data_IF_894007917165
#
_entry.id   IF_894007917165
#
_cell.length_a   1.000
_cell.length_b   1.000
_cell.length_c   1.000
_cell.angle_alpha   90.00
_cell.angle_beta   90.00
_cell.angle_gamma   90.00
#
_symmetry.space_group_name_H-M   'P 1'
#
loop_
_entity.id
_entity.type
_entity.pdbx_description
1 polymer ?
#
# COMPACT_ATOMS: atom_id res chain seq x y z
N UNK A 1 2.13 5.36 -6.03
CA UNK A 1 1.21 4.19 -6.35
C UNK A 1 -0.21 4.19 -5.98
N UNK A 2 -0.15 3.94 -4.72
CA UNK A 2 -1.36 3.69 -3.76
C UNK A 2 -1.82 5.01 -3.53
N UNK A 3 -2.93 5.54 -3.34
CA UNK A 3 -3.82 5.98 -2.78
C UNK A 3 -4.74 6.06 -1.47
N UNK A 4 -4.75 7.18 -0.70
CA UNK A 4 -5.45 6.98 0.40
C UNK A 4 -7.27 7.69 0.67
N UNK A 5 -8.38 6.94 0.53
CA UNK A 5 -9.54 7.47 0.57
C UNK A 5 -9.95 7.54 1.73
N UNK A 6 -11.43 8.65 2.01
CA UNK A 6 -12.05 8.86 3.05
C UNK A 6 -13.42 8.77 1.91
N UNK A 7 -14.64 7.69 2.42
CA UNK A 7 -15.97 7.56 2.10
C UNK A 7 -16.93 7.89 2.98
N UNK A 8 -17.41 9.25 3.38
CA UNK A 8 -18.95 9.48 3.86
C UNK A 8 -20.16 8.72 3.96
N UNK A 9 -20.17 7.70 4.49
CA UNK A 9 -22.08 7.03 4.54
C UNK A 9 -22.76 7.45 3.94
N UNK A 10 -22.79 9.41 3.82
CA UNK A 10 -23.86 9.93 3.01
C UNK A 10 -23.82 9.53 1.42
N UNK A 11 -22.90 9.44 1.05
CA UNK A 11 -22.64 8.94 -0.34
C UNK A 11 -23.25 7.67 -0.56
N UNK A 12 -23.57 6.57 -0.01
CA UNK A 12 -24.39 6.06 -0.12
C UNK A 12 -25.75 6.26 -0.20
N UNK A 13 -26.30 6.75 0.40
CA UNK A 13 -28.15 7.47 0.92
C UNK A 13 -28.04 8.91 -0.43
N UNK A 14 -26.49 9.35 -0.65
CA UNK A 14 -27.21 9.84 -2.47
C UNK A 14 -27.15 9.25 -3.30
N UNK A 15 -26.55 8.05 -3.45
CA UNK A 15 -26.51 6.92 -4.88
C UNK A 15 -27.60 6.37 -5.11
N UNK A 16 -28.74 6.02 -3.39
CA UNK A 16 -29.49 5.14 -3.43
C UNK A 16 -30.87 6.43 -3.95
N UNK A 17 -30.61 7.57 -3.77
CA UNK A 17 -31.65 8.44 -3.76
C UNK A 17 -31.57 8.91 -5.39
N UNK A 18 -30.46 9.19 -5.89
CA UNK A 18 -30.52 9.44 -7.16
C UNK A 18 -30.68 9.02 -8.00
N UNK A 19 -30.92 7.36 -7.20
CA UNK A 19 -30.96 6.33 -8.46
C UNK A 19 -30.56 5.27 -8.96
N UNK A 20 -30.92 4.20 -9.79
CA UNK A 20 -30.01 3.26 -10.21
C UNK A 20 -28.99 3.65 -10.98
N UNK A 21 -28.69 4.45 -11.95
CA UNK A 21 -27.38 5.32 -12.39
C UNK A 21 -26.58 5.60 -11.10
N UNK A 22 -26.96 6.26 -10.46
CA UNK A 22 -25.83 6.48 -8.94
C UNK A 22 -25.64 5.62 -8.76
N UNK A 23 -26.03 4.38 -8.14
CA UNK A 23 -25.82 3.48 -7.82
C UNK A 23 -24.64 2.55 -8.51
N UNK A 24 -24.74 2.63 -10.44
CA UNK A 24 -23.86 1.89 -11.04
C UNK A 24 -22.42 3.13 -10.92
N UNK A 25 -22.23 4.33 -10.55
CA UNK A 25 -21.56 5.30 -10.67
C UNK A 25 -20.69 4.82 -9.31
N UNK A 26 -21.20 4.54 -8.12
CA UNK A 26 -20.61 4.09 -7.03
C UNK A 26 -20.17 2.87 -7.26
N UNK A 27 -20.47 1.81 -7.21
CA UNK A 27 -20.03 0.82 -8.38
C UNK A 27 -18.65 0.53 -8.86
N UNK A 28 -18.77 1.26 -9.62
CA UNK A 28 -17.58 2.44 -10.49
C UNK A 28 -16.59 2.52 -9.83
N UNK A 29 -17.03 3.55 -8.82
CA UNK A 29 -15.55 4.38 -7.84
C UNK A 29 -15.25 3.16 -6.82
N UNK A 30 -16.13 2.09 -6.54
CA UNK A 30 -15.36 1.12 -5.41
C UNK A 30 -14.69 0.08 -6.28
N UNK A 31 -14.77 0.08 -7.41
CA UNK A 31 -14.04 -0.91 -8.35
C UNK A 31 -12.59 -0.35 -8.73
N UNK A 32 -12.49 0.86 -8.79
CA UNK A 32 -11.27 1.80 -8.86
C UNK A 32 -10.73 1.83 -7.68
N UNK A 33 -11.62 1.72 -6.38
CA UNK A 33 -10.32 2.01 -5.39
C UNK A 33 -10.36 0.51 -4.75
N UNK A 34 -11.04 -0.54 -4.98
CA UNK A 34 -10.30 -2.00 -5.10
C UNK A 34 -9.11 -2.44 -5.65
N UNK A 35 -8.67 -1.52 -6.95
CA UNK A 35 -7.79 -1.74 -7.38
C UNK A 35 -6.27 -1.08 -6.91
N UNK A 36 -6.33 0.35 -6.93
CA UNK A 36 -5.26 0.75 -5.97
C UNK A 36 -5.36 2.25 -5.14
N UNK A 37 -6.74 1.75 -4.16
CA UNK A 37 -6.48 2.70 -3.17
C UNK A 37 -6.88 1.68 -1.56
N UNK A 38 -6.54 2.37 -1.11
CA UNK A 38 -7.06 1.94 1.03
C UNK A 38 -7.99 3.14 1.39
N UNK A 39 -8.95 2.82 1.56
CA UNK A 39 -9.95 3.31 2.42
C UNK A 39 -9.90 3.86 4.19
N UNK A 40 -9.37 4.87 4.15
CA UNK A 40 -9.16 5.19 5.73
C UNK A 40 -10.69 5.69 6.62
N UNK A 41 -10.24 5.08 7.73
CA UNK A 41 -11.10 5.00 8.93
C UNK A 41 -11.24 5.30 10.04
N UNK A 42 -12.00 5.56 10.92
CA UNK A 42 -12.16 6.02 12.23
C UNK A 42 -11.61 4.62 13.01
N UNK A 43 -10.64 4.75 14.30
CA UNK A 43 -10.50 3.70 14.91
C UNK A 43 -11.54 2.88 16.00
N UNK A 44 -12.67 3.54 15.69
CA UNK A 44 -13.80 2.42 16.21
C UNK A 44 -14.98 2.21 14.99
N UNK A 45 -14.27 2.11 13.51
CA UNK A 45 -14.57 1.12 12.70
C UNK A 45 -16.18 2.02 12.59
N UNK A 46 -16.85 3.36 13.11
CA UNK A 46 -18.32 3.38 12.64
C UNK A 46 -18.53 3.94 11.43
N UNK A 47 -17.72 3.87 10.26
CA UNK A 47 -17.72 4.55 8.83
C UNK A 47 -18.19 3.31 8.08
N UNK A 48 -17.35 2.38 8.31
CA UNK A 48 -17.59 0.59 7.90
C UNK A 48 -18.63 0.64 8.28
N UNK A 49 -19.12 0.45 9.59
CA UNK A 49 -20.37 0.00 9.68
C UNK A 49 -21.81 0.68 9.55
N UNK A 50 -21.79 1.66 9.38
CA UNK A 50 -22.51 2.85 8.56
C UNK A 50 -22.98 2.29 7.45
N UNK A 51 -21.71 2.39 6.39
CA UNK A 51 -21.57 1.99 5.55
C UNK A 51 -22.15 0.35 4.94
N UNK A 52 -22.00 -0.19 5.87
CA UNK A 52 -22.69 -1.76 5.75
C UNK A 52 -24.03 -1.97 5.96
N UNK A 53 -24.53 -0.96 7.12
CA UNK A 53 -26.51 -0.77 7.36
C UNK A 53 -27.18 -0.04 5.94
N UNK A 54 -26.03 1.08 5.52
CA UNK A 54 -26.55 1.32 3.94
C UNK A 54 -26.76 0.32 2.83
N UNK A 55 -25.89 -0.37 2.93
CA UNK A 55 -25.91 -1.67 1.74
C UNK A 55 -26.71 -2.49 1.82
N UNK A 56 -26.88 -2.38 3.63
CA UNK A 56 -27.75 -3.93 3.53
C UNK A 56 -29.30 -3.41 3.69
N UNK A 57 -29.76 -1.86 3.83
CA UNK A 57 -30.89 -1.56 3.50
C UNK A 57 -31.58 -1.61 2.15
N UNK A 58 -30.75 -1.44 1.18
CA UNK A 58 -30.82 -1.61 0.08
C UNK A 58 -31.60 -3.14 -0.79
N UNK A 59 -32.97 -2.59 -1.36
CA UNK A 59 -33.50 -4.13 -2.26
C UNK A 59 -32.42 -5.45 -2.51
N UNK A 60 -33.21 -6.46 -2.46
CA UNK A 60 -32.42 -7.52 -3.04
C UNK A 60 -32.06 -7.76 -5.12
N UNK A 61 -30.96 -6.33 -4.84
CA UNK A 61 -30.34 -6.83 -6.38
C UNK A 61 -29.37 -7.26 -7.20
N UNK A 62 -28.94 -6.83 -8.11
CA UNK A 62 -27.47 -7.10 -8.18
C UNK A 62 -26.17 -6.15 -8.28
N UNK A 63 -27.05 -4.67 -7.63
CA UNK A 63 -26.30 -4.09 -7.43
C UNK A 63 -25.75 -4.09 -6.27
N UNK A 64 -26.96 -4.19 -5.21
CA UNK A 64 -26.59 -4.79 -3.43
C UNK A 64 -25.06 -5.21 -3.75
N UNK A 65 -25.58 -6.56 -4.25
CA UNK A 65 -24.50 -7.70 -4.32
C UNK A 65 -23.33 -7.41 -4.95
N UNK A 66 -23.25 -6.57 -5.72
CA UNK A 66 -22.00 -6.19 -6.23
C UNK A 66 -21.21 -4.98 -5.03
N UNK A 67 -22.19 -4.31 -4.38
CA UNK A 67 -21.47 -3.11 -3.79
C UNK A 67 -20.95 -3.97 -1.85
N UNK A 68 -21.50 -4.98 -1.93
CA UNK A 68 -21.37 -6.27 -0.89
C UNK A 68 -19.93 -6.48 -0.89
N UNK A 69 -19.80 -6.94 -2.17
CA UNK A 69 -18.69 -7.69 -2.65
C UNK A 69 -17.37 -7.15 -2.59
N UNK A 70 -17.91 -5.37 -3.32
CA UNK A 70 -16.27 -4.83 -3.65
C UNK A 70 -15.71 -4.67 -1.90
N UNK A 71 -16.60 -4.28 -0.96
CA UNK A 71 -16.42 -3.87 0.42
C UNK A 71 -16.01 -4.96 0.86
N UNK A 72 -16.47 -6.51 0.78
CA UNK A 72 -15.49 -7.62 1.41
C UNK A 72 -14.41 -7.93 0.47
N UNK A 73 -13.90 -7.63 -0.81
CA UNK A 73 -12.66 -7.64 -1.04
C UNK A 73 -11.51 -6.69 -0.75
N UNK A 74 -12.17 -5.55 -0.55
CA UNK A 74 -11.48 -4.13 0.35
C UNK A 74 -11.19 -4.43 1.80
N UNK A 75 -12.09 -5.30 2.56
CA UNK A 75 -12.04 -5.83 4.09
C UNK A 75 -11.04 -7.27 4.06
N UNK A 76 -11.20 -8.20 2.84
CA UNK A 76 -10.11 -9.20 3.15
C UNK A 76 -8.58 -9.01 2.52
N UNK A 77 -8.38 -7.76 1.72
CA UNK A 77 -7.20 -7.56 0.90
C UNK A 77 -6.93 -6.24 2.39
N UNK A 78 -7.07 -6.02 3.49
CA UNK A 78 -6.98 -5.15 4.71
C UNK A 78 -7.17 -3.60 4.28
N UNK A 79 -7.89 -3.41 3.21
CA UNK A 79 -7.76 -2.08 2.63
C UNK A 79 -8.73 -0.55 3.63
N UNK A 80 -9.28 -1.31 4.39
CA UNK A 80 -9.96 -0.38 5.87
C UNK A 80 -8.54 -0.41 6.83
N UNK A 81 -8.21 0.99 6.35
CA UNK A 81 -7.01 1.47 7.86
C UNK A 81 -7.53 2.72 8.84
N UNK A 82 -7.51 1.72 10.19
CA UNK A 82 -8.58 2.13 11.15
C UNK A 82 -7.62 3.42 11.95
N UNK A 83 -7.11 4.72 11.01
CA UNK A 83 -6.35 5.84 11.95
C UNK A 83 -6.93 6.86 11.80
N UNK A 84 -7.80 7.27 11.59
CA UNK A 84 -8.26 8.61 11.89
C UNK A 84 -9.09 8.52 13.45
N UNK A 85 -8.95 9.89 14.35
CA UNK A 85 -9.10 9.74 15.85
C UNK A 85 -10.70 9.95 15.50
N UNK A 86 -11.68 9.49 16.16
CA UNK A 86 -13.01 10.57 16.33
C UNK A 86 -12.62 11.57 17.32
N UNK A 87 -13.76 12.56 17.12
CA UNK A 87 -14.51 13.41 18.02
C UNK A 87 -15.56 12.39 18.88
N UNK A 88 -14.43 12.10 20.27
CA UNK A 88 -15.12 11.48 21.09
C UNK A 88 -16.31 12.43 21.75
N UNK A 89 -15.82 14.20 21.92
CA UNK A 89 -17.04 14.86 22.81
C UNK A 89 -18.10 15.04 21.66
N UNK A 90 -17.93 14.82 20.45
CA UNK A 90 -19.07 14.75 19.32
C UNK A 90 -19.46 16.21 19.23
N UNK A 91 -18.78 17.23 19.48
CA UNK A 91 -18.56 18.68 19.18
C UNK A 91 -18.66 19.00 17.04
N UNK A 92 -17.51 18.24 16.82
CA UNK A 92 -17.62 18.06 15.25
C UNK A 92 -18.00 17.07 14.62
N UNK A 93 -18.39 17.13 13.32
CA UNK A 93 -18.84 16.02 12.30
C UNK A 93 -17.90 15.31 11.89
N UNK A 94 -17.94 14.29 11.41
CA UNK A 94 -17.06 13.50 11.09
C UNK A 94 -15.94 14.01 9.77
N UNK A 95 -17.11 14.42 8.85
CA UNK A 95 -15.46 15.30 7.96
C UNK A 95 -15.19 16.02 8.36
N UNK A 96 -15.39 16.67 9.26
CA UNK A 96 -14.63 18.23 9.93
C UNK A 96 -13.36 17.40 10.79
N UNK A 97 -13.58 16.29 11.79
CA UNK A 97 -12.65 15.76 12.31
C UNK A 97 -11.50 14.73 11.02
N UNK A 98 -11.78 14.28 9.78
CA UNK A 98 -11.58 13.87 8.85
C UNK A 98 -10.77 15.16 8.55
N UNK A 99 -10.91 15.74 8.09
CA UNK A 99 -10.53 16.88 7.50
C UNK A 99 -9.09 17.67 7.94
N UNK A 100 -9.44 17.55 9.01
CA UNK A 100 -8.46 18.05 10.43
C UNK A 100 -7.17 17.04 10.38
N UNK A 101 -7.13 15.83 10.18
CA UNK A 101 -6.42 15.02 10.30
C UNK A 101 -5.81 14.56 8.83
N UNK A 102 -6.56 15.19 7.87
CA UNK A 102 -6.37 14.45 6.63
C UNK A 102 -4.51 14.40 5.77
N UNK A 103 -4.02 15.58 6.02
CA UNK A 103 -2.62 16.18 5.53
C UNK A 103 -1.68 15.05 6.26
N UNK A 104 -2.23 14.84 7.48
CA UNK A 104 -1.09 13.86 8.40
C UNK A 104 -0.72 13.04 8.19
N UNK A 105 -2.08 12.03 7.81
CA UNK A 105 -2.67 10.93 7.68
C UNK A 105 -2.38 10.36 5.82
N UNK A 106 -2.26 11.48 5.02
CA UNK A 106 -1.83 11.23 3.61
C UNK A 106 -3.30 11.49 2.83
N UNK A 107 -4.52 11.53 3.43
CA UNK A 107 -5.56 11.30 2.12
C UNK A 107 -5.49 12.13 0.91
N UNK A 108 -5.61 11.65 0.11
CA UNK A 108 -5.92 12.03 -1.24
C UNK A 108 -6.90 12.48 -1.75
N UNK A 109 -8.32 11.62 -1.33
CA UNK A 109 -9.51 12.03 -1.67
C UNK A 109 -10.67 11.73 -0.59
N UNK A 110 -11.17 12.86 -0.30
CA UNK A 110 -12.67 12.63 0.37
C UNK A 110 -13.92 12.72 -0.65
N UNK A 111 -14.53 11.37 -0.55
CA UNK A 111 -15.66 11.16 -1.26
C UNK A 111 -16.93 11.40 -0.17
N UNK A 112 -17.77 12.67 -0.18
CA UNK A 112 -18.34 12.62 0.52
C UNK A 112 -19.61 12.97 0.00
N UNK A 113 -21.46 12.78 0.89
CA UNK A 113 -22.68 12.88 0.65
C UNK A 113 -22.95 14.06 0.38
N UNK A 114 -22.34 15.12 1.20
CA UNK A 114 -22.91 16.41 0.65
C UNK A 114 -21.96 17.45 0.86
N UNK A 115 -22.12 18.73 0.34
CA UNK A 115 -20.99 19.60 -0.30
C UNK A 115 -20.52 19.91 1.30
N UNK A 116 -19.35 20.13 1.28
CA UNK A 116 -18.24 20.39 2.47
C UNK A 116 -18.86 22.10 2.87
N UNK A 117 -19.30 23.07 4.03
CA UNK A 117 -19.44 23.92 4.42
C UNK A 117 -17.90 24.93 3.91
N UNK A 118 -18.78 25.88 3.24
CA UNK A 118 -18.33 26.98 2.77
C UNK A 118 -17.09 27.59 3.24
N UNK A 119 -16.61 27.54 4.56
CA UNK A 119 -15.54 27.95 5.29
C UNK A 119 -14.72 26.60 6.22
N UNK A 120 -15.03 25.99 5.85
CA UNK A 120 -14.08 24.29 5.92
C UNK A 120 -12.80 24.43 5.61
N UNK A 121 -11.78 24.58 6.65
CA UNK A 121 -10.23 23.81 5.98
C UNK A 121 -10.44 23.08 5.71
N UNK A 122 -10.03 23.16 3.98
CA UNK A 122 -9.64 21.94 3.36
C UNK A 122 -8.19 21.90 3.19
N UNK A 123 -7.19 20.58 3.46
CA UNK A 123 -5.98 20.35 3.28
C UNK A 123 -5.48 20.63 1.76
N UNK A 124 -4.63 21.20 1.19
CA UNK A 124 -4.37 21.69 -0.15
C UNK A 124 -4.02 20.32 -0.90
N UNK A 125 -3.55 19.29 -0.38
CA UNK A 125 -3.13 17.82 -0.47
C UNK A 125 -4.62 16.85 -0.67
N UNK A 126 -5.40 17.36 -0.19
CA UNK A 126 -6.79 16.48 0.03
C UNK A 126 -7.70 17.24 -1.24
N UNK A 127 -8.47 15.84 -2.18
CA UNK A 127 -9.19 16.68 -3.46
C UNK A 127 -10.52 15.77 -2.56
N UNK A 128 -11.71 16.95 -2.68
CA UNK A 128 -12.74 16.63 -2.11
C UNK A 128 -14.09 16.64 -3.39
N UNK A 129 -14.71 15.83 -3.32
CA UNK A 129 -15.58 15.46 -4.45
C UNK A 129 -16.73 14.99 -3.91
N UNK A 130 -18.11 15.30 -4.38
CA UNK A 130 -19.68 14.32 -4.48
C UNK A 130 -19.13 13.08 -5.86
N UNK A 131 -20.49 12.26 -5.55
CA UNK A 131 -20.38 11.00 -6.10
C UNK A 131 -20.39 11.85 -7.81
N UNK A 132 -21.46 12.57 -8.10
CA UNK A 132 -21.56 12.91 -9.19
C UNK A 132 -20.06 13.59 -10.33
N UNK A 133 -19.27 14.20 -9.12
CA UNK A 133 -18.08 14.83 -9.80
C UNK A 133 -16.72 13.91 -9.42
N UNK A 134 -16.92 12.67 -8.98
CA UNK A 134 -15.89 11.95 -8.93
C UNK A 134 -14.61 11.15 -10.11
N UNK A 135 -15.77 11.24 -11.59
CA UNK A 135 -15.20 10.67 -12.54
C UNK A 135 -14.66 12.48 -13.70
N UNK A 136 -14.83 13.34 -13.23
CA UNK A 136 -14.02 14.50 -13.57
C UNK A 136 -12.70 15.43 -12.54
N UNK A 137 -12.08 14.42 -11.30
CA UNK A 137 -12.07 14.92 -10.50
C UNK A 137 -10.33 14.65 -11.15
N UNK A 138 -9.26 15.28 -11.02
CA UNK A 138 -7.62 14.65 -11.21
C UNK A 138 -7.71 14.03 -10.22
N UNK A 139 -8.02 13.88 -9.27
CA UNK A 139 -7.19 12.32 -8.31
C UNK A 139 -8.04 10.86 -9.22
N UNK A 140 -9.17 11.15 -9.53
CA UNK A 140 -10.21 9.44 -10.54
C UNK A 140 -8.99 9.43 -11.62
N UNK A 141 -8.53 10.56 -12.17
CA UNK A 141 -7.84 10.96 -13.61
C UNK A 141 -6.31 10.04 -13.57
N UNK A 142 -5.61 10.55 -12.45
CA UNK A 142 -4.25 10.26 -11.75
C UNK A 142 -4.13 8.87 -11.20
N UNK A 143 -5.12 8.66 -10.80
CA UNK A 143 -5.24 7.14 -9.90
C UNK A 143 -6.01 6.16 -11.15
N UNK A 144 -6.62 6.39 -11.76
CA UNK A 144 -6.46 5.24 -12.84
C UNK A 144 -5.41 5.50 -14.43
N UNK A 145 -4.99 6.22 -14.47
CA UNK A 145 -3.67 6.46 -15.21
C UNK A 145 -2.23 5.50 -14.34
N UNK A 146 -2.62 5.51 -13.41
CA UNK A 146 -1.01 5.27 -12.28
C UNK A 146 -1.26 3.29 -12.63
N UNK A 147 -2.90 3.27 -12.31
CA UNK A 147 -3.03 2.01 -12.02
C UNK A 147 -3.03 0.60 -13.23
N UNK A 148 -3.40 1.83 -14.67
CA UNK A 148 -3.40 0.62 -15.80
C UNK A 148 -1.43 1.00 -16.32
N UNK A 149 -0.98 1.96 -16.23
CA UNK A 149 0.44 2.39 -16.78
C UNK A 149 1.44 2.13 -15.89
N UNK A 150 1.83 2.31 -14.69
CA UNK A 150 2.35 1.98 -13.83
C UNK A 150 3.16 3.97 -13.30
N UNK A 151 4.52 3.28 -13.28
CA UNK A 151 5.28 5.06 -13.26
C UNK A 151 6.46 4.16 -13.45
N UNK A 152 7.46 4.67 -14.67
CA UNK A 152 8.83 5.06 -14.86
C UNK A 152 9.56 6.46 -14.01
N UNK A 153 10.70 5.83 -13.85
CA UNK A 153 11.35 6.45 -13.27
C UNK A 153 12.71 6.44 -13.85
N UNK A 154 13.41 8.38 -14.51
CA UNK A 154 14.62 7.99 -15.01
C UNK A 154 15.95 7.91 -13.97
N UNK A 155 17.05 7.90 -14.60
CA UNK A 155 17.94 7.49 -13.41
C UNK A 155 18.24 9.15 -13.20
N UNK A 156 18.38 9.31 -12.14
CA UNK A 156 18.65 11.15 -10.99
C UNK A 156 17.77 11.16 -11.16
N UNK A 157 16.36 11.20 -11.40
CA UNK A 157 14.74 11.93 -12.01
C UNK A 157 14.94 12.18 -10.00
N UNK A 158 15.04 11.60 -9.22
CA UNK A 158 14.31 11.53 -7.94
C UNK A 158 15.16 11.00 -7.02
N UNK A 159 15.64 11.58 -6.02
CA UNK A 159 16.27 11.67 -4.85
C UNK A 159 15.98 10.29 -4.14
N UNK A 160 16.88 9.72 -3.07
CA UNK A 160 16.30 8.48 -2.43
C UNK A 160 15.07 8.25 -1.46
N UNK A 161 15.30 9.68 -0.83
CA UNK A 161 13.51 9.52 0.19
C UNK A 161 13.06 10.24 -1.28
N UNK A 162 12.75 11.00 -2.07
CA UNK A 162 11.44 10.88 -3.13
C UNK A 162 11.05 9.54 -3.67
N UNK A 163 11.82 8.86 -3.97
CA UNK A 163 11.62 7.12 -4.80
C UNK A 163 11.02 6.95 -3.75
N UNK A 164 11.40 6.61 -2.17
CA UNK A 164 10.32 5.46 -1.63
C UNK A 164 9.25 6.64 -1.43
N UNK A 165 9.20 7.66 -1.22
CA UNK A 165 7.94 8.21 -0.33
C UNK A 165 6.89 8.21 -1.52
N UNK A 166 7.40 8.42 -3.28
CA UNK A 166 6.41 8.66 -3.91
C UNK A 166 5.73 7.01 -4.19
N UNK A 167 6.43 6.10 -4.37
CA UNK A 167 6.36 4.43 -4.71
C UNK A 167 5.77 3.35 -3.51
N UNK A 168 6.49 3.83 -2.24
CA UNK A 168 6.22 2.86 -1.13
C UNK A 168 5.08 3.33 -0.23
N UNK A 169 5.47 4.84 0.25
CA UNK A 169 5.25 5.45 1.27
C UNK A 169 3.72 5.25 1.96
N UNK A 170 3.03 5.06 0.90
CA UNK A 170 1.39 4.66 1.02
C UNK A 170 1.25 3.22 1.35
N UNK A 171 1.80 2.73 0.79
CA UNK A 171 1.63 1.08 0.35
C UNK A 171 2.19 0.60 1.74
N UNK A 172 3.15 0.74 2.41
CA UNK A 172 3.91 0.35 3.66
C UNK A 172 3.49 1.13 4.74
N UNK A 173 2.59 2.15 4.73
CA UNK A 173 2.99 2.95 6.37
C UNK A 173 1.60 2.61 7.31
N UNK A 174 1.12 1.65 6.61
CA UNK A 174 0.17 1.29 7.67
C UNK A 174 -0.13 -0.52 7.38
N UNK A 175 0.89 -1.21 6.84
CA UNK A 175 1.54 -2.21 6.67
C UNK A 175 1.88 -3.04 7.97
N UNK A 176 1.18 -4.46 8.22
CA UNK A 176 1.52 -5.16 9.42
C UNK A 176 2.65 -6.17 8.50
N UNK A 177 3.04 -6.12 7.18
CA UNK A 177 3.89 -7.19 6.65
C UNK A 177 4.61 -6.53 5.50
N UNK A 178 5.41 -6.88 5.36
CA UNK A 178 5.92 -6.13 3.53
C UNK A 178 7.40 -7.39 3.50
N UNK A 179 6.79 -7.91 2.17
CA UNK A 179 7.19 -9.09 1.64
C UNK A 179 8.02 -8.78 0.53
N UNK A 180 9.07 -9.01 0.41
CA UNK A 180 10.42 -8.01 -0.56
C UNK A 180 10.76 -9.80 -1.31
N UNK A 181 10.70 -9.91 -2.77
CA UNK A 181 10.88 -11.09 -3.80
C UNK A 181 11.52 -10.59 -4.80
N UNK A 182 13.10 -10.70 -4.73
CA UNK A 182 14.08 -10.33 -5.29
C UNK A 182 14.64 -11.79 -5.59
N UNK A 183 15.16 -12.52 -6.58
CA UNK A 183 15.76 -13.52 -6.57
C UNK A 183 17.89 -13.12 -6.26
N UNK A 184 18.18 -11.59 -7.16
CA UNK A 184 19.27 -11.18 -7.25
C UNK A 184 19.59 -10.75 -5.98
N UNK A 185 18.52 -9.78 -4.84
CA UNK A 185 19.27 -9.47 -4.24
C UNK A 185 19.77 -10.50 -3.33
N UNK A 186 19.86 -11.58 -3.12
CA UNK A 186 20.13 -12.75 -1.67
C UNK A 186 21.69 -13.01 -2.76
N UNK A 187 21.46 -13.56 -3.94
CA UNK A 187 22.16 -14.29 -4.98
C UNK A 187 23.69 -13.61 -5.16
N UNK A 188 23.18 -11.99 -5.70
CA UNK A 188 24.38 -11.08 -5.72
C UNK A 188 24.96 -9.41 -4.50
N UNK A 189 24.48 -10.47 -3.28
CA UNK A 189 24.15 -9.34 -2.35
C UNK A 189 25.86 -8.28 -1.77
N UNK A 190 25.93 -7.21 -2.59
CA UNK A 190 26.86 -6.34 -2.43
C UNK A 190 25.90 -5.11 -3.28
N UNK A 191 27.24 -3.91 -3.28
CA UNK A 191 26.93 -2.93 -3.92
C UNK A 191 25.79 -2.53 -3.42
N UNK A 192 24.98 -1.75 -4.89
CA UNK A 192 24.04 -1.40 -4.96
C UNK A 192 22.66 -1.91 -4.05
N UNK A 193 22.78 -3.43 -3.74
CA UNK A 193 21.36 -4.45 -3.00
C UNK A 193 21.95 -3.80 -1.98
N UNK A 194 23.08 -3.70 -1.53
CA UNK A 194 23.16 -3.71 0.29
C UNK A 194 22.61 -2.39 0.43
N UNK A 195 23.30 -1.23 -0.17
CA UNK A 195 22.81 0.07 -0.33
C UNK A 195 21.59 0.15 -0.24
N UNK A 196 20.79 -0.35 -1.23
CA UNK A 196 19.01 -0.19 -0.99
C UNK A 196 18.69 -0.68 -0.19
N UNK A 197 18.86 -1.72 0.31
CA UNK A 197 18.46 -2.60 1.42
C UNK A 197 18.80 -1.15 2.81
N UNK A 198 19.91 -1.12 3.38
CA UNK A 198 20.14 -0.05 4.29
C UNK A 198 19.23 1.27 4.06
N UNK A 199 18.92 1.91 2.78
CA UNK A 199 18.57 3.02 3.04
C UNK A 199 16.83 2.86 3.26
N UNK A 200 16.40 1.60 2.50
CA UNK A 200 14.88 1.52 2.50
C UNK A 200 14.47 0.89 4.38
N UNK A 201 15.32 -0.05 4.94
CA UNK A 201 15.48 -0.12 6.57
C UNK A 201 15.14 1.10 7.10
N UNK A 202 15.97 2.30 6.62
CA UNK A 202 16.39 3.72 7.53
C UNK A 202 15.40 4.06 7.17
N UNK A 203 14.61 4.57 6.18
CA UNK A 203 13.23 5.28 6.04
C UNK A 203 12.60 4.71 6.12
N UNK A 204 12.29 3.09 6.48
CA UNK A 204 11.27 3.03 6.84
C UNK A 204 11.26 3.10 9.33
N UNK A 205 12.26 3.12 9.23
CA UNK A 205 12.55 3.53 10.68
C UNK A 205 11.71 5.06 11.03
N UNK A 206 11.64 5.92 10.12
CA UNK A 206 10.68 7.23 9.96
C UNK A 206 9.09 7.48 9.32
N UNK A 207 8.66 5.98 8.39
CA UNK A 207 7.76 6.26 7.63
C UNK A 207 6.68 5.18 7.69
N UNK A 208 6.74 4.60 8.75
CA UNK A 208 5.81 3.36 9.39
C UNK A 208 5.04 4.27 10.35
N UNK A 209 3.50 3.84 10.57
CA UNK A 209 2.84 3.88 11.83
C UNK A 209 2.97 3.58 12.67
N UNK A 210 3.96 2.05 13.24
CA UNK A 210 3.94 0.94 13.97
C UNK A 210 4.82 0.78 13.79
N UNK A 211 6.27 0.38 14.25
CA UNK A 211 7.42 -0.50 13.39
C UNK A 211 7.04 -1.74 14.13
N UNK A 212 6.38 -1.75 15.40
CA UNK A 212 6.55 -3.28 16.32
C UNK A 212 5.46 -3.89 15.96
N UNK A 213 4.45 -3.63 15.11
CA UNK A 213 3.45 -4.49 14.67
C UNK A 213 3.59 -4.32 12.93
N UNK A 214 4.41 -3.79 12.05
CA UNK A 214 4.86 -4.54 11.09
C UNK A 214 6.20 -5.08 10.97
N UNK A 215 6.37 -6.23 10.17
CA UNK A 215 7.13 -7.55 9.91
C UNK A 215 7.56 -7.46 8.44
N UNK A 216 9.00 -6.98 8.12
CA UNK A 216 9.94 -7.01 6.63
C UNK A 216 10.72 -8.25 6.53
N UNK A 217 10.22 -9.02 5.56
CA UNK A 217 10.67 -10.27 4.94
C UNK A 217 11.54 -10.09 3.77
N UNK A 218 12.46 -10.49 3.70
CA UNK A 218 13.21 -10.99 2.55
C UNK A 218 13.65 -11.98 1.68
N UNK A 219 12.86 -12.42 0.35
CA UNK A 219 12.90 -13.40 -0.27
C UNK A 219 13.72 -13.49 -1.28
N UNK A 220 14.76 -14.51 -1.16
CA UNK A 220 15.84 -14.27 -2.17
C UNK A 220 15.94 -15.12 -2.04
N UNK A 221 17.40 -15.40 -3.38
CA UNK A 221 18.04 -17.05 -3.27
C UNK A 221 19.32 -16.76 -2.40
N UNK A 222 19.36 -18.00 -2.23
CA UNK A 222 20.98 -18.23 -1.07
C UNK A 222 21.76 -17.92 -1.74
N UNK A 223 22.72 -16.82 -1.10
CA UNK A 223 24.08 -15.85 -1.93
C UNK A 223 24.85 -16.99 -1.93
N UNK A 224 25.88 -16.55 -2.91
CA UNK A 224 26.95 -17.39 -3.49
C UNK A 224 28.15 -17.29 -2.39
N UNK A 225 28.80 -18.56 -2.21
CA UNK A 225 30.15 -18.40 -1.01
C UNK A 225 29.22 -18.22 0.59
N UNK A 226 29.78 -17.69 1.64
CA UNK A 226 29.51 -17.41 2.74
C UNK A 226 29.51 -16.18 3.35
N UNK A 227 28.68 -15.35 2.16
CA UNK A 227 27.70 -14.24 2.19
C UNK A 227 26.34 -13.74 2.75
N UNK A 228 25.97 -15.31 3.20
CA UNK A 228 24.36 -15.26 3.97
C UNK A 228 25.01 -14.39 5.38
N UNK A 229 25.90 -14.81 6.19
CA UNK A 229 25.91 -14.12 7.60
C UNK A 229 26.25 -12.81 7.72
N UNK A 230 27.44 -12.46 6.61
CA UNK A 230 27.52 -10.97 6.14
C UNK A 230 25.92 -10.15 6.19
N UNK A 231 25.68 -10.39 4.77
CA UNK A 231 23.89 -9.64 5.20
C UNK A 231 23.44 -9.96 6.37
N UNK A 232 23.03 -10.96 7.14
CA UNK A 232 22.34 -11.17 8.06
C UNK A 232 22.80 -9.74 8.98
N UNK A 233 24.26 -9.79 9.31
CA UNK A 233 25.01 -8.80 10.39
C UNK A 233 24.40 -7.34 9.73
N UNK A 234 24.75 -7.13 8.54
CA UNK A 234 24.65 -6.10 7.64
C UNK A 234 23.40 -5.85 7.74
N UNK A 235 22.05 -6.31 7.60
CA UNK A 235 20.37 -5.95 8.11
C UNK A 235 20.51 -5.63 9.08
N UNK A 236 21.05 -6.48 10.30
CA UNK A 236 20.71 -6.41 11.76
C UNK A 236 21.19 -4.85 11.65
N UNK A 237 22.44 -4.22 11.82
CA UNK A 237 22.81 -3.07 11.80
C UNK A 237 22.32 -1.82 11.64
N UNK A 238 21.80 -2.31 10.00
CA UNK A 238 20.51 -1.27 9.92
C UNK A 238 19.35 -1.53 10.05
N UNK A 239 19.14 -1.98 10.89
CA UNK A 239 17.34 -2.21 11.62
C UNK A 239 17.90 -1.27 13.01
N UNK A 240 19.13 -2.14 13.89
CA UNK A 240 19.28 -2.00 15.02
C UNK A 240 19.56 -0.36 14.89
N UNK A 241 20.25 0.74 13.81
CA UNK A 241 20.46 2.53 13.86
C UNK A 241 19.47 3.24 13.63
N UNK A 242 18.34 2.27 13.00
CA UNK A 242 17.19 2.77 12.27
C UNK A 242 16.25 2.40 12.35
N UNK A 243 15.50 1.37 12.51
CA UNK A 243 14.28 1.04 12.58
C UNK A 243 14.40 -0.10 13.77
N UNK A 244 15.07 0.51 14.88
CA UNK A 244 14.99 -0.37 16.35
C UNK A 244 13.20 -0.93 16.54
N UNK A 245 12.92 -2.45 16.76
CA UNK A 245 11.77 -2.61 16.79
C UNK A 245 11.39 -3.15 16.13
N UNK A 246 11.61 -3.05 14.48
CA UNK A 246 10.94 -3.70 13.41
C UNK A 246 11.29 -5.03 12.93
N UNK A 247 10.65 -6.24 13.73
CA UNK A 247 11.23 -7.36 12.95
C UNK A 247 11.42 -7.69 11.50
N UNK A 248 12.85 -8.05 11.00
CA UNK A 248 13.42 -8.11 9.94
C UNK A 248 13.93 -9.63 10.10
N UNK A 249 13.65 -10.19 8.56
CA UNK A 249 13.60 -11.74 8.46
C UNK A 249 14.02 -11.61 7.29
N UNK A 250 15.00 -12.56 6.52
CA UNK A 250 15.76 -13.04 5.35
C UNK A 250 15.31 -14.54 5.55
N UNK A 251 14.43 -15.00 3.89
CA UNK A 251 14.30 -16.68 3.60
C UNK A 251 14.85 -16.88 2.59
N UNK A 252 15.80 -17.80 2.50
CA UNK A 252 16.60 -18.47 1.54
C UNK A 252 15.93 -19.22 0.39
N UNK A 253 15.64 -19.24 -0.52
CA UNK A 253 15.09 -20.05 -1.48
C UNK A 253 16.54 -21.13 -2.63
N UNK A 254 16.96 -22.81 -2.22
CA UNK A 254 17.37 -23.07 -2.64
C UNK A 254 16.57 -24.53 -3.00
N UNK A 255 17.13 -24.83 -4.57
CA UNK A 255 16.56 -26.39 -4.71
C UNK A 255 17.53 -27.73 -3.88
N UNK A 256 17.25 -28.85 -3.87
CA UNK A 256 18.01 -29.76 -3.13
C UNK A 256 19.42 -29.99 -4.44
N UNK A 257 19.02 -29.68 -5.35
CA UNK A 257 20.48 -29.71 -6.77
C UNK A 257 21.44 -28.52 -6.03
N UNK A 258 20.67 -27.51 -5.49
CA UNK A 258 22.25 -26.57 -5.13
C UNK A 258 21.90 -25.42 -6.00
N UNK A 259 20.88 -25.21 -6.68
CA UNK A 259 20.07 -24.06 -7.66
C UNK A 259 19.34 -23.41 -7.19
N UNK A 260 19.05 -21.96 -7.68
CA UNK A 260 18.38 -21.19 -6.88
C UNK A 260 16.51 -21.47 -7.21
N UNK A 261 15.88 -22.08 -5.89
CA UNK A 261 14.54 -22.31 -5.96
C UNK A 261 13.59 -21.06 -6.55
N UNK A 262 14.01 -20.06 -6.55
CA UNK A 262 13.05 -18.65 -6.50
C UNK A 262 12.81 -18.23 -8.38
N UNK A 263 11.72 -17.74 -8.02
CA UNK A 263 11.58 -17.36 -9.90
C UNK A 263 12.21 -15.38 -9.85
N UNK A 264 11.79 -15.40 -11.29
CA UNK A 264 12.73 -14.52 -12.01
C UNK A 264 11.83 -12.94 -11.50
N UNK A 265 10.79 -13.46 -11.34
CA UNK A 265 9.85 -11.90 -10.30
C UNK A 265 9.63 -11.16 -9.27
N UNK A 266 10.21 -10.12 -9.69
CA UNK A 266 10.62 -8.92 -8.56
C UNK A 266 9.03 -8.56 -8.41
N UNK A 267 9.17 -7.84 -7.17
CA UNK A 267 7.85 -7.27 -6.27
C UNK A 267 8.08 -7.07 -5.29
N UNK A 268 7.51 -6.38 -4.39
CA UNK A 268 6.97 -5.96 -2.82
C UNK A 268 5.73 -5.92 -2.80
N UNK A 269 5.36 -7.12 -1.81
CA UNK A 269 3.95 -7.03 -1.66
C UNK A 269 3.72 -6.73 -0.18
N UNK A 270 2.63 -6.03 0.32
CA UNK A 270 2.23 -6.29 1.75
C UNK A 270 1.28 -7.13 2.47
N UNK A 271 0.28 -6.79 2.99
CA UNK A 271 -1.21 -7.46 3.49
C UNK A 271 -2.35 -6.78 2.62
N UNK A 272 -1.57 -5.25 1.56
CA UNK A 272 -2.67 -4.86 1.21
C UNK A 272 -2.60 -4.73 0.39
N UNK A 273 -1.27 -4.21 -0.47
CA UNK A 273 -0.94 -4.35 -1.64
C UNK A 273 -0.11 -4.99 -2.46
N UNK A 274 0.15 -5.28 -3.79
CA UNK A 274 1.23 -5.67 -4.39
C UNK A 274 1.90 -4.66 -5.61
N UNK A 275 3.09 -4.93 -5.17
CA UNK A 275 4.29 -3.73 -6.37
C UNK A 275 5.09 -4.42 -7.56
N UNK A 276 4.75 -4.93 -8.60
CA UNK A 276 6.13 -5.26 -9.00
C UNK A 276 7.48 -4.30 -9.31
N UNK A 277 8.23 -3.86 -9.21
CA UNK A 277 9.85 -3.61 -9.57
C UNK A 277 10.32 -4.36 -10.58
N UNK A 278 10.73 -3.58 -11.49
CA UNK A 278 11.30 -4.17 -12.62
C UNK A 278 13.04 -4.44 -12.40
N UNK A 279 13.65 -3.72 -11.77
CA UNK A 279 14.74 -3.54 -11.20
C UNK A 279 14.94 -4.53 -9.64
N UNK A 280 13.96 -5.07 -9.09
CA UNK A 280 14.02 -5.26 -7.85
C UNK A 280 14.65 -4.88 -6.59
N UNK A 281 15.24 -5.19 -5.95
CA UNK A 281 15.89 -4.10 -4.88
C UNK A 281 17.63 -3.87 -5.23
N UNK A 282 17.77 -3.51 -6.64
CA UNK A 282 18.22 -2.61 -7.17
C UNK A 282 17.92 -1.50 -8.22
N UNK A 283 17.05 -0.57 -7.14
CA UNK A 283 16.40 0.57 -7.36
C UNK A 283 17.26 1.95 -7.09
N UNK A 284 17.87 1.82 -6.06
CA UNK A 284 18.90 3.00 -6.30
C UNK A 284 20.52 2.51 -6.28
N UNK A 285 20.92 4.24 -6.94
CA UNK A 285 22.65 4.16 -7.26
C UNK A 285 23.15 4.65 -5.87
N UNK A 286 23.90 3.68 -5.42
CA UNK A 286 24.72 4.20 -4.56
C UNK A 286 25.95 5.52 -4.81
N UNK A 287 26.35 5.41 -6.39
CA UNK A 287 27.07 6.40 -6.35
C UNK A 287 26.70 7.79 -6.54
N UNK A 288 25.15 7.83 -6.95
CA UNK A 288 24.70 8.85 -7.93
C UNK A 288 23.44 9.31 -6.42
N UNK A 289 23.42 8.71 -5.55
CA UNK A 289 22.42 8.57 -4.14
C UNK A 289 21.34 9.07 -4.67
N UNK A 290 20.63 8.44 -5.85
CA UNK A 290 19.38 8.45 -6.45
C UNK A 290 18.45 7.68 -6.92
N UNK A 291 17.50 7.50 -7.50
CA UNK A 291 16.88 6.63 -8.49
C UNK A 291 17.47 6.18 -9.73
N UNK A 292 17.60 4.53 -9.81
CA UNK A 292 17.70 3.87 -11.42
C UNK A 292 17.07 4.09 -12.27
N UNK A 293 16.87 3.46 -13.26
CA UNK A 293 15.42 3.56 -14.30
C UNK A 293 14.98 2.40 -13.79
N UNK A 294 14.10 2.47 -13.24
CA UNK A 294 13.11 1.71 -12.56
C UNK A 294 11.58 1.87 -12.83
N UNK A 295 10.62 0.72 -13.28
CA UNK A 295 9.37 0.65 -14.05
C UNK A 295 8.99 -0.16 -12.24
N UNK A 296 7.80 0.70 -12.12
CA UNK A 296 7.37 0.07 -10.85
C UNK A 296 5.59 0.21 -11.22
N UNK A 297 5.12 -1.23 -11.02
CA UNK A 297 3.87 -1.26 -11.66
C UNK A 297 2.66 -1.83 -10.39
N UNK A 298 1.52 -1.59 -10.37
CA UNK A 298 0.56 -2.39 -9.48
C UNK A 298 0.61 -3.95 -9.81
N UNK A 299 0.33 -4.92 -9.01
CA UNK A 299 0.52 -6.48 -9.32
C UNK A 299 -0.99 -6.99 -8.40
N UNK A 300 -1.63 -7.53 -9.02
CA UNK A 300 -2.70 -8.63 -8.52
C UNK A 300 -1.83 -9.53 -7.13
N UNK A 301 -2.30 -9.15 -5.91
CA UNK A 301 -2.16 -9.58 -4.48
C UNK A 301 -2.00 -10.94 -4.66
N UNK A 302 -3.36 -12.04 -5.03
CA UNK A 302 -3.13 -13.30 -4.84
C UNK A 302 -2.23 -14.05 -5.73
N UNK A 303 -1.64 -13.02 -6.82
CA UNK A 303 -0.48 -13.96 -7.72
C UNK A 303 0.80 -13.95 -7.21
N UNK A 304 1.09 -12.85 -6.62
CA UNK A 304 2.34 -12.66 -5.75
C UNK A 304 2.02 -13.82 -4.66
N UNK A 305 1.42 -13.81 -3.73
CA UNK A 305 1.32 -14.12 -2.46
C UNK A 305 1.12 -16.02 -3.30
N UNK A 306 0.67 -16.72 -4.39
CA UNK A 306 0.83 -18.03 -5.46
C UNK A 306 2.17 -18.39 -5.45
N UNK A 307 3.02 -17.52 -6.31
CA UNK A 307 4.33 -17.58 -6.40
C UNK A 307 4.86 -17.54 -5.23
N UNK A 308 4.94 -17.13 -4.16
CA UNK A 308 5.79 -17.10 -2.64
C UNK A 308 5.34 -18.60 -2.07
N UNK A 309 4.31 -19.43 -2.65
CA UNK A 309 3.43 -20.47 -2.33
C UNK A 309 4.15 -21.43 -2.85
N UNK A 310 4.21 -21.28 -4.28
CA UNK A 310 5.06 -22.65 -5.54
C UNK A 310 6.47 -23.30 -4.94
N UNK A 311 6.73 -22.15 -4.14
CA UNK A 311 8.55 -21.92 -4.02
C UNK A 311 8.38 -22.38 -2.31
N UNK A 312 7.69 -22.74 -1.64
CA UNK A 312 7.33 -23.27 -0.08
C UNK A 312 8.23 -24.35 0.08
N UNK A 313 8.65 -25.36 -0.75
CA UNK A 313 9.76 -26.44 -0.67
C UNK A 313 11.12 -26.38 -0.50
N UNK A 314 11.31 -25.20 -1.17
CA UNK A 314 12.68 -24.82 -1.32
C UNK A 314 13.21 -23.75 -0.64
N UNK A 315 12.31 -24.07 0.97
CA UNK A 315 12.80 -22.59 1.73
C UNK A 315 13.75 -23.46 2.94
N UNK A 316 14.91 -22.94 2.79
CA UNK A 316 15.83 -22.77 3.87
C UNK A 316 14.89 -22.46 5.33
N UNK A 317 15.57 -22.46 6.61
CA UNK A 317 15.61 -22.12 8.22
C UNK A 317 15.79 -20.52 7.88
N UNK A 318 14.34 -19.90 8.04
CA UNK A 318 14.12 -18.47 8.38
C UNK A 318 15.36 -17.34 9.14
N UNK A 319 16.11 -16.84 8.36
CA UNK A 319 17.06 -16.10 9.39
C UNK A 319 16.19 -14.67 10.38
N UNK A 320 16.65 -14.76 11.39
CA UNK A 320 15.82 -13.38 11.84
C UNK A 320 17.16 -12.70 11.97
N UNK A 321 16.61 -11.75 11.58
CA UNK A 321 17.90 -10.31 11.97
C UNK A 321 18.02 -9.78 12.94
#
# INVERSE_FOLDING_TARGET
MIFYVYIDPGVFDVAQTDGPYAVQVLIGTLRGFVQNCCVMEFDDRRIQDAIGEKVRALPPSHERKALMSLLTVLAKRNRFVYCIAPDYAGAKSDTDTMLEQAAGLLIDLALVGAPVEADAVIPATVQVALLREYQNTFFESERSKIASEGRTTAPGELSEADFLDVHFKKAFRYAARIDICDKLFGRKYGDNYKYTAERMIRWLGGSLSDRTRCKLVFHCAKPEGMTDQYMQQTLRQARDAHAAGLPVEVQFYQLPTGDSAMPHERFVQTDQVALGIDRGMDFLDAGTRSSRDVFVSYKGLPACAAVLKTYSGGRLPVMVV
#
